data_IF_279377177341
#
_entry.id   IF_279377177341
#
_cell.length_a   1.000
_cell.length_b   1.000
_cell.length_c   1.000
_cell.angle_alpha   90.00
_cell.angle_beta   90.00
_cell.angle_gamma   90.00
#
_symmetry.space_group_name_H-M   'P 1'
#
loop_
_entity.id
_entity.type
_entity.pdbx_description
1 polymer ?
#
# COMPACT_ATOMS: atom_id res chain seq x y z
N UNK A 1 25.96 2.15 7.63
CA UNK A 1 26.28 0.54 8.39
C UNK A 1 26.54 -0.47 7.61
N UNK A 2 26.90 -1.65 7.51
CA UNK A 2 26.83 -3.03 7.14
C UNK A 2 25.99 -3.82 7.79
N UNK A 3 25.34 -4.97 7.10
CA UNK A 3 24.39 -6.33 7.40
C UNK A 3 25.10 -6.40 8.29
N UNK A 4 24.89 -6.93 9.77
CA UNK A 4 25.49 -7.67 10.85
C UNK A 4 24.16 -8.69 10.79
N UNK A 5 24.30 -9.65 12.41
CA UNK A 5 23.81 -10.70 13.35
C UNK A 5 24.02 -10.23 14.17
N UNK A 6 22.72 -11.20 15.18
CA UNK A 6 22.77 -10.85 16.71
C UNK A 6 21.97 -12.18 16.91
N UNK A 7 22.56 -12.58 17.60
CA UNK A 7 22.07 -14.17 18.75
C UNK A 7 21.06 -13.96 20.08
N UNK A 8 19.47 -13.94 19.53
CA UNK A 8 18.24 -13.78 20.70
C UNK A 8 18.97 -14.61 21.63
N UNK A 9 19.02 -13.78 23.24
CA UNK A 9 19.97 -14.21 24.29
C UNK A 9 18.62 -14.57 24.81
N UNK A 10 17.26 -14.26 25.06
CA UNK A 10 15.88 -15.00 25.67
C UNK A 10 15.00 -15.12 25.16
N UNK A 11 13.57 -15.56 25.41
CA UNK A 11 12.73 -16.12 24.83
C UNK A 11 12.35 -17.50 24.00
N UNK A 12 11.80 -17.07 23.37
CA UNK A 12 10.64 -18.26 22.39
C UNK A 12 12.04 -18.96 21.93
N UNK A 13 12.91 -17.54 20.76
CA UNK A 13 13.89 -17.75 19.85
C UNK A 13 15.16 -17.63 20.41
N UNK A 14 15.69 -18.00 21.98
CA UNK A 14 16.75 -17.77 22.70
C UNK A 14 17.63 -18.85 21.86
N UNK A 15 19.22 -18.27 21.29
CA UNK A 15 19.87 -18.98 20.55
C UNK A 15 20.03 -18.99 19.32
N UNK A 16 18.73 -18.82 18.33
CA UNK A 16 18.72 -18.47 17.10
C UNK A 16 19.62 -16.76 16.65
N UNK A 17 20.21 -17.19 15.42
CA UNK A 17 20.65 -16.00 15.27
C UNK A 17 20.08 -15.48 13.73
N UNK A 18 19.34 -14.17 13.86
CA UNK A 18 19.03 -13.33 13.07
C UNK A 18 20.03 -12.45 11.97
N UNK A 19 19.24 -11.91 11.25
CA UNK A 19 19.82 -10.93 10.37
C UNK A 19 19.45 -9.65 10.53
N UNK A 20 20.24 -8.35 10.91
CA UNK A 20 19.66 -7.07 11.20
C UNK A 20 20.22 -6.20 9.70
N UNK A 21 19.04 -5.65 9.21
CA UNK A 21 19.07 -5.46 7.76
C UNK A 21 18.20 -4.36 7.84
N UNK A 22 18.12 -3.90 6.23
CA UNK A 22 16.62 -2.70 6.32
C UNK A 22 15.33 -3.98 6.01
N UNK A 23 14.23 -3.43 6.44
CA UNK A 23 12.93 -4.06 5.90
C UNK A 23 12.63 -3.46 5.13
N UNK A 24 11.71 -4.81 4.17
CA UNK A 24 10.56 -4.43 3.04
C UNK A 24 9.64 -3.79 3.61
N UNK A 25 9.01 -3.15 2.93
CA UNK A 25 7.88 -2.61 2.41
C UNK A 25 6.81 -2.70 1.62
N UNK A 26 5.56 -2.96 1.56
CA UNK A 26 4.66 -2.67 0.39
C UNK A 26 3.79 -1.61 0.05
N UNK A 27 3.10 -0.84 -0.72
CA UNK A 27 2.59 0.21 -1.23
C UNK A 27 1.75 -0.15 -1.83
N UNK A 28 0.36 -0.29 -2.03
CA UNK A 28 -0.56 -0.38 -3.00
C UNK A 28 -1.50 0.80 -3.34
N UNK A 29 -1.30 1.12 -4.56
CA UNK A 29 -2.22 2.27 -5.43
C UNK A 29 -3.16 1.85 -6.24
N UNK A 30 -4.50 1.44 -5.61
CA UNK A 30 -5.39 0.93 -6.36
C UNK A 30 -6.83 1.87 -7.05
N UNK A 31 -6.75 2.02 -8.40
CA UNK A 31 -7.62 2.99 -8.76
C UNK A 31 -9.00 2.21 -9.49
N UNK A 32 -10.00 3.29 -9.56
CA UNK A 32 -11.33 2.65 -9.81
C UNK A 32 -12.02 3.92 -10.44
N UNK A 33 -12.67 3.46 -11.34
CA UNK A 33 -13.72 4.63 -12.23
C UNK A 33 -14.97 4.31 -11.35
N UNK A 34 -15.11 5.29 -10.57
CA UNK A 34 -16.35 5.09 -9.61
C UNK A 34 -17.59 6.81 -10.71
N UNK A 35 -18.50 6.58 -10.96
CA UNK A 35 -19.42 7.51 -11.29
C UNK A 35 -18.80 8.45 -12.52
N UNK A 36 -17.91 7.97 -13.60
CA UNK A 36 -17.32 7.95 -14.34
C UNK A 36 -16.51 9.25 -14.03
N UNK A 37 -15.63 9.13 -13.05
CA UNK A 37 -15.07 9.78 -12.31
C UNK A 37 -13.60 9.16 -11.55
N UNK A 38 -11.99 8.99 -11.94
CA UNK A 38 -11.16 8.28 -11.02
C UNK A 38 -10.87 8.62 -10.16
N UNK A 39 -10.96 7.75 -9.17
CA UNK A 39 -10.48 7.66 -7.89
C UNK A 39 -9.21 6.49 -7.33
N UNK A 40 -8.23 6.82 -6.46
CA UNK A 40 -7.92 5.95 -5.44
C UNK A 40 -8.21 5.62 -4.35
N UNK A 41 -7.98 4.03 -3.73
CA UNK A 41 -8.09 3.51 -2.31
C UNK A 41 -7.13 4.18 -1.76
N UNK A 42 -7.62 4.90 -0.54
CA UNK A 42 -6.99 5.68 0.78
C UNK A 42 -7.43 5.22 1.82
N UNK A 43 -6.56 5.42 3.21
CA UNK A 43 -6.91 5.19 4.65
C UNK A 43 -6.29 6.21 5.47
N UNK A 44 -6.99 6.95 6.11
CA UNK A 44 -6.18 7.74 6.93
C UNK A 44 -6.15 7.04 8.64
N UNK A 45 -4.78 7.73 8.51
CA UNK A 45 -4.18 6.67 9.75
C UNK A 45 -4.96 7.41 10.91
N UNK A 46 -4.82 6.15 11.59
CA UNK A 46 -5.32 6.48 12.97
C UNK A 46 -4.40 6.58 13.96
N UNK A 47 -4.93 6.87 15.44
CA UNK A 47 -4.08 6.88 16.45
C UNK A 47 -2.93 6.05 16.97
N UNK A 48 -3.22 4.49 16.57
CA UNK A 48 -2.27 3.54 16.57
C UNK A 48 -1.05 3.88 15.33
N UNK A 49 -1.21 4.48 14.41
CA UNK A 49 -0.37 4.67 13.28
C UNK A 49 0.65 5.28 14.35
N UNK A 50 2.43 4.53 14.03
CA UNK A 50 3.25 5.06 14.65
C UNK A 50 3.64 6.62 14.26
N UNK A 51 2.63 7.36 13.03
CA UNK A 51 3.89 8.46 12.56
C UNK A 51 2.38 9.04 11.30
N UNK A 52 2.25 10.05 11.32
CA UNK A 52 1.99 10.98 10.33
C UNK A 52 0.09 10.82 10.36
N UNK A 53 -0.22 10.84 11.91
CA UNK A 53 -1.08 10.62 12.48
C UNK A 53 -2.45 11.38 11.38
N UNK A 54 -3.65 11.25 11.53
CA UNK A 54 -4.49 11.98 10.93
C UNK A 54 -4.39 12.41 8.98
N UNK A 55 -3.42 11.74 8.66
CA UNK A 55 -2.93 12.07 7.42
C UNK A 55 -3.41 10.69 6.80
N UNK A 56 -3.50 11.14 5.26
CA UNK A 56 -4.11 9.67 4.32
C UNK A 56 -3.02 8.96 3.51
N UNK A 57 -2.93 8.15 3.34
CA UNK A 57 -1.83 7.04 2.66
C UNK A 57 -3.07 6.53 1.59
N UNK A 58 -2.38 5.85 0.73
CA UNK A 58 -2.42 4.14 0.22
C UNK A 58 -2.01 3.40 1.08
N UNK A 59 -3.10 2.26 1.13
CA UNK A 59 -2.69 0.98 1.85
C UNK A 59 -1.12 0.91 1.65
N UNK A 60 -0.38 0.41 3.32
CA UNK A 60 0.68 -0.05 2.56
C UNK A 60 1.29 -0.56 4.54
N UNK A 61 2.34 -1.77 4.66
CA UNK A 61 2.92 -2.21 5.33
C UNK A 61 4.37 -2.69 5.31
N UNK A 62 4.93 -3.84 6.33
CA UNK A 62 5.70 -4.29 6.01
C UNK A 62 5.36 -6.17 5.73
N UNK A 63 6.48 -6.35 4.59
CA UNK A 63 6.56 -7.79 4.45
C UNK A 63 6.85 -8.67 5.88
N UNK A 64 5.82 -10.29 5.81
CA UNK A 64 5.72 -10.69 6.96
C UNK A 64 6.68 -11.86 6.13
N UNK A 65 7.08 -12.78 6.95
CA UNK A 65 7.14 -14.09 6.88
C UNK A 65 6.20 -15.27 6.12
N UNK A 66 7.49 -15.83 5.26
CA UNK A 66 6.11 -16.98 4.68
C UNK A 66 4.84 -16.40 3.49
N UNK A 67 4.96 -15.03 3.25
CA UNK A 67 4.62 -14.31 2.29
C UNK A 67 5.44 -13.87 1.18
N UNK A 68 4.93 -13.64 -0.24
CA UNK A 68 5.63 -13.21 -1.53
C UNK A 68 5.27 -11.66 -1.42
N UNK A 69 5.96 -10.23 -1.75
CA UNK A 69 5.29 -9.06 -1.87
C UNK A 69 3.74 -9.00 -2.47
N UNK A 70 3.41 -9.65 -3.69
CA UNK A 70 2.29 -8.90 -3.98
C UNK A 70 1.06 -9.79 -3.00
N UNK A 71 1.52 -11.06 -2.24
CA UNK A 71 0.92 -11.20 -1.34
C UNK A 71 0.55 -10.22 -0.11
N UNK A 72 1.57 -9.85 0.61
CA UNK A 72 1.90 -8.64 1.82
C UNK A 72 1.10 -7.32 0.94
N UNK A 73 0.96 -7.05 0.12
CA UNK A 73 0.38 -6.02 -0.61
C UNK A 73 -1.05 -6.40 -0.58
N UNK A 74 -1.68 -7.38 -1.28
CA UNK A 74 -3.40 -8.14 -0.85
C UNK A 74 -3.27 -7.96 0.69
N UNK A 75 -2.38 -8.67 1.35
CA UNK A 75 -3.21 -8.37 2.61
C UNK A 75 -3.54 -7.17 3.30
N UNK A 76 -2.49 -6.09 3.10
CA UNK A 76 -2.07 -4.88 3.79
C UNK A 76 -3.96 -4.34 2.92
N UNK A 77 -3.74 -4.07 1.77
CA UNK A 77 -4.76 -3.61 1.23
C UNK A 77 -6.14 -3.67 2.00
N UNK A 78 -6.09 -5.35 2.07
CA UNK A 78 -7.56 -6.35 2.81
C UNK A 78 -7.77 -5.40 3.96
N UNK A 79 -6.24 -5.15 5.36
CA UNK A 79 -6.19 -5.40 6.24
C UNK A 79 -6.98 -4.03 6.60
N UNK A 80 -6.51 -2.72 5.92
CA UNK A 80 -6.62 -1.32 6.07
C UNK A 80 -8.18 -1.15 5.45
N UNK A 81 -8.42 -1.76 4.60
CA UNK A 81 -9.75 -1.20 3.54
C UNK A 81 -11.13 -2.30 3.82
N UNK A 82 -10.40 -3.32 3.97
CA UNK A 82 -11.31 -4.36 3.60
C UNK A 82 -11.96 -4.75 2.07
N UNK A 83 -10.97 -4.26 0.88
CA UNK A 83 -10.80 -4.36 -0.38
C UNK A 83 -10.32 -5.32 -0.43
N UNK A 84 -10.69 -6.61 -1.20
CA UNK A 84 -10.12 -7.93 -1.98
C UNK A 84 -9.36 -7.78 -2.86
N UNK A 85 -8.46 -7.58 -3.16
CA UNK A 85 -7.21 -7.63 -4.83
C UNK A 85 -6.82 -9.12 -4.80
N UNK A 86 -6.72 -9.51 -5.70
CA UNK A 86 -5.62 -11.53 -6.00
C UNK A 86 -4.33 -10.69 -5.82
N UNK A 87 -3.69 -11.28 -5.41
CA UNK A 87 -2.13 -11.03 -5.79
C UNK A 87 -1.48 -10.63 -6.96
N UNK A 88 -2.07 -12.13 -8.08
CA UNK A 88 -2.13 -11.78 -9.60
C UNK A 88 -2.41 -10.39 -10.11
N UNK A 89 -3.59 -9.80 -9.57
CA UNK A 89 -3.91 -8.25 -10.38
C UNK A 89 -2.76 -7.29 -10.13
N UNK A 90 -2.29 -7.46 -8.96
CA UNK A 90 -1.05 -6.37 -8.82
C UNK A 90 -0.13 -6.30 -9.84
N UNK A 91 0.51 -5.32 -9.92
CA UNK A 91 1.34 -4.81 -10.91
C UNK A 91 2.75 -4.50 -10.25
N UNK A 92 3.67 -4.81 -10.22
CA UNK A 92 4.75 -4.00 -9.34
C UNK A 92 5.25 -3.01 -10.54
N UNK A 93 4.86 -1.80 -9.76
CA UNK A 93 5.34 -0.17 -10.49
C UNK A 93 6.74 -0.13 -10.46
N UNK A 94 7.15 0.45 -9.55
CA UNK A 94 8.73 0.77 -9.18
C UNK A 94 8.85 0.49 -7.38
N UNK A 95 10.09 0.55 -7.07
CA UNK A 95 10.78 0.19 -5.77
C UNK A 95 11.41 1.62 -5.39
N UNK A 96 11.09 2.03 -4.13
CA UNK A 96 11.88 3.01 -3.22
C UNK A 96 13.04 2.23 -2.45
N UNK A 97 14.28 2.61 -3.00
CA UNK A 97 15.31 2.33 -2.28
C UNK A 97 16.79 3.25 -1.25
N UNK A 98 15.99 4.38 -1.62
CA UNK A 98 16.70 5.58 -1.54
C UNK A 98 17.27 5.52 0.16
N UNK A 99 18.16 5.16 0.73
CA UNK A 99 18.48 5.24 2.31
C UNK A 99 18.15 7.01 3.10
N UNK A 100 17.93 8.12 2.15
CA UNK A 100 17.23 9.28 2.42
C UNK A 100 16.41 9.52 2.18
N UNK A 101 15.25 8.84 1.64
CA UNK A 101 13.83 9.03 1.68
C UNK A 101 13.00 8.74 3.59
N UNK A 102 13.52 8.05 3.93
CA UNK A 102 13.08 7.84 5.32
C UNK A 102 14.11 7.38 6.31
N UNK A 103 14.10 8.16 7.92
CA UNK A 103 14.64 7.60 8.59
C UNK A 103 14.69 6.03 9.36
N UNK A 104 13.64 5.76 8.96
CA UNK A 104 13.44 4.12 8.80
C UNK A 104 14.32 3.40 7.39
N UNK A 105 14.60 4.32 6.60
CA UNK A 105 15.28 3.12 5.09
C UNK A 105 15.16 2.13 4.74
N UNK A 106 13.38 2.19 4.79
CA UNK A 106 12.72 0.93 3.90
C UNK A 106 13.13 0.59 3.02
N UNK A 107 13.30 -0.37 2.26
CA UNK A 107 12.76 -0.64 0.52
C UNK A 107 11.64 -1.17 0.61
N UNK A 108 11.35 0.11 -0.31
CA UNK A 108 9.18 -0.27 -0.38
C UNK A 108 9.42 -0.61 -1.76
N UNK A 109 8.50 -1.54 -2.00
CA UNK A 109 8.01 -1.98 -3.56
C UNK A 109 6.72 -1.39 -3.20
N UNK A 110 6.10 -0.82 -4.85
CA UNK A 110 4.98 -0.62 -4.91
C UNK A 110 4.48 -1.13 -5.80
N UNK A 111 2.99 -1.26 -5.90
CA UNK A 111 1.88 -2.03 -6.67
C UNK A 111 0.99 -1.16 -7.09
N UNK A 112 0.45 -1.46 -8.37
CA UNK A 112 -0.87 -0.89 -8.62
C UNK A 112 -1.53 -1.61 -9.18
N UNK A 113 -3.02 -1.06 -9.28
CA UNK A 113 -4.05 -2.14 -9.82
C UNK A 113 -5.05 -1.17 -10.56
N UNK A 114 -5.84 -1.10 -11.75
CA UNK A 114 -7.07 -0.81 -11.35
C UNK A 114 -8.28 -1.91 -11.28
N UNK A 115 -8.85 -1.19 -10.57
CA UNK A 115 -10.14 -2.42 -10.02
C UNK A 115 -11.87 -2.07 -10.93
N UNK A 116 -12.76 -2.95 -11.26
CA UNK A 116 -13.90 -2.21 -11.60
C UNK A 116 -15.10 -1.90 -10.27
N UNK A 117 -16.10 -1.04 -10.31
CA UNK A 117 -17.12 -1.23 -9.44
C UNK A 117 -17.51 -1.78 -8.27
N UNK A 118 -17.23 -3.19 -9.04
CA UNK A 118 -17.76 -4.60 -8.24
C UNK A 118 -16.61 -4.56 -6.77
N UNK A 119 -15.77 -4.17 -6.85
CA UNK A 119 -14.75 -4.06 -6.05
C UNK A 119 -14.46 -3.03 -5.27
N UNK A 120 -15.09 -1.86 -5.23
CA UNK A 120 -15.20 -0.97 -4.18
C UNK A 120 -15.90 -0.73 -2.66
N UNK A 121 -15.96 -1.83 -2.40
CA UNK A 121 -16.62 -2.46 -1.21
C UNK A 121 -15.94 -2.16 -0.07
N UNK A 122 -15.47 -1.51 0.75
CA UNK A 122 -14.56 -0.85 1.67
C UNK A 122 -15.53 -1.68 3.15
N UNK A 123 -14.86 -1.85 4.26
CA UNK A 123 -15.35 -2.71 5.50
C UNK A 123 -14.48 -1.70 6.51
N UNK A 124 -15.52 -1.09 7.20
CA UNK A 124 -15.03 -0.25 8.44
C UNK A 124 -14.88 -1.56 9.90
N UNK A 125 -14.93 -2.61 9.27
CA UNK A 125 -14.25 -3.80 10.58
C UNK A 125 -12.69 -3.27 10.44
N UNK A 126 -11.80 -3.01 9.51
CA UNK A 126 -10.94 -2.50 8.85
C UNK A 126 -10.07 -1.47 10.42
N UNK A 127 -11.29 -0.73 10.28
CA UNK A 127 -10.62 0.47 11.54
C UNK A 127 -10.89 -0.31 12.62
N UNK A 128 -10.85 -1.53 13.33
CA UNK A 128 -11.31 -1.98 14.60
C UNK A 128 -10.44 -3.06 14.50
N UNK A 129 -9.36 -3.19 13.49
CA UNK A 129 -8.48 -4.16 13.54
C UNK A 129 -9.19 -5.67 13.22
N UNK A 130 -10.24 -5.79 12.92
CA UNK A 130 -11.05 -7.12 13.16
C UNK A 130 -10.82 -7.79 11.73
N UNK A 131 -9.81 -7.09 10.36
CA UNK A 131 -9.49 -8.22 9.42
C UNK A 131 -8.22 -8.46 8.97
N UNK A 132 -7.42 -8.33 10.47
CA UNK A 132 -5.73 -8.80 10.91
C UNK A 132 -4.88 -7.58 11.41
N UNK A 133 -5.07 -6.32 10.91
CA UNK A 133 -5.13 -5.36 11.29
C UNK A 133 -4.60 -4.80 12.79
N UNK A 134 -3.95 -3.97 12.37
CA UNK A 134 -4.00 -3.42 14.47
C UNK A 134 -5.03 -2.46 14.54
N UNK A 135 -5.33 -2.41 15.87
CA UNK A 135 -6.89 -1.04 16.39
C UNK A 135 -6.65 -0.28 16.43
N UNK A 136 -7.06 0.78 15.62
CA UNK A 136 -6.64 2.08 15.56
C UNK A 136 -5.72 2.93 14.78
N UNK A 137 -4.89 1.56 14.04
CA UNK A 137 -4.46 2.26 12.69
C UNK A 137 -4.93 2.73 11.86
N UNK A 138 -6.06 2.70 11.20
CA UNK A 138 -6.63 3.17 10.59
C UNK A 138 -7.70 4.13 11.19
N UNK A 139 -8.04 5.18 10.79
CA UNK A 139 -9.10 5.91 11.51
C UNK A 139 -10.31 5.89 10.66
N UNK A 140 -10.37 6.06 8.74
CA UNK A 140 -11.53 6.39 7.52
C UNK A 140 -10.95 5.76 6.31
N UNK A 141 -11.07 5.34 5.70
CA UNK A 141 -11.47 4.64 4.43
C UNK A 141 -12.30 5.60 3.46
N UNK A 142 -11.21 5.18 2.49
CA UNK A 142 -12.31 6.54 1.31
C UNK A 142 -11.83 6.03 0.12
N UNK A 143 -12.50 5.87 -0.99
CA UNK A 143 -12.10 6.52 -2.99
C UNK A 143 -12.20 7.83 -2.93
N UNK A 144 -10.79 8.18 -3.23
CA UNK A 144 -10.51 9.43 -3.06
C UNK A 144 -10.73 9.65 -4.58
N UNK A 145 -11.19 11.03 -4.91
CA UNK A 145 -11.47 11.13 -6.28
C UNK A 145 -10.11 12.18 -6.78
N UNK A 146 -9.39 11.78 -8.08
CA UNK A 146 -8.16 12.17 -8.57
C UNK A 146 -8.30 13.46 -8.56
N UNK A 147 -9.53 14.63 -8.92
CA UNK A 147 -9.41 15.83 -8.87
C UNK A 147 -9.43 16.33 -7.55
N UNK A 148 -9.67 15.28 -6.26
CA UNK A 148 -9.83 16.34 -5.03
C UNK A 148 -8.47 15.97 -4.03
N UNK A 149 -7.36 15.44 -4.92
CA UNK A 149 -5.88 14.97 -3.91
C UNK A 149 -5.53 16.15 -3.41
N UNK A 150 -5.41 17.63 -3.84
CA UNK A 150 -5.39 18.56 -2.81
C UNK A 150 -6.19 19.32 -1.45
N UNK A 151 -7.18 18.29 -1.43
CA UNK A 151 -8.16 18.79 -0.64
C UNK A 151 -7.43 17.78 0.97
N UNK A 152 -6.49 17.01 0.80
CA UNK A 152 -6.44 16.06 1.87
C UNK A 152 -4.41 16.57 2.28
N UNK A 153 -4.35 15.93 3.09
CA UNK A 153 -2.79 15.65 4.13
C UNK A 153 -2.15 14.79 4.19
N UNK A 154 -1.40 14.21 2.31
CA UNK A 154 -1.28 13.07 2.27
C UNK A 154 0.32 12.81 2.94
N UNK A 155 0.43 11.20 3.62
CA UNK A 155 1.68 10.78 4.22
C UNK A 155 2.50 9.95 3.09
N UNK A 156 3.92 10.02 3.46
CA UNK A 156 5.15 9.44 2.69
C UNK A 156 5.09 10.06 1.27
N UNK A 157 5.11 11.27 0.95
CA UNK A 157 4.95 11.88 -0.61
C UNK A 157 3.98 10.75 -1.36
N UNK A 158 2.80 10.14 -0.46
CA UNK A 158 1.55 9.28 -1.64
C UNK A 158 0.59 10.20 -2.84
N UNK A 159 0.71 11.46 -2.45
CA UNK A 159 0.16 12.45 -3.32
C UNK A 159 1.01 12.40 -4.69
N UNK A 160 2.28 12.82 -4.47
CA UNK A 160 2.86 12.63 -5.51
C UNK A 160 3.21 10.91 -6.39
N UNK A 161 3.09 10.23 -5.30
CA UNK A 161 3.33 9.25 -5.98
C UNK A 161 1.38 8.49 -6.82
N UNK A 162 0.93 8.42 -6.44
CA UNK A 162 -0.64 8.62 -6.75
C UNK A 162 -0.64 9.34 -7.98
N UNK A 163 -0.35 10.31 -8.90
CA UNK A 163 -0.55 11.25 -9.56
C UNK A 163 0.47 10.68 -10.66
N UNK A 164 1.64 10.31 -10.36
CA UNK A 164 2.64 9.58 -11.28
C UNK A 164 2.45 8.27 -11.60
N UNK A 165 1.97 7.54 -10.77
CA UNK A 165 1.68 5.90 -11.27
C UNK A 165 0.20 6.61 -12.19
N UNK A 166 -0.62 7.25 -11.35
CA UNK A 166 -2.06 7.20 -12.26
C UNK A 166 -1.60 7.71 -14.21
N UNK A 167 -0.96 8.67 -14.26
CA UNK A 167 -0.24 9.45 -15.10
C UNK A 167 0.09 8.42 -16.40
N UNK A 168 1.11 7.22 -15.36
CA UNK A 168 1.91 6.49 -16.29
C UNK A 168 1.32 5.40 -16.62
N UNK A 169 0.41 5.45 -15.82
CA UNK A 169 -0.41 3.47 -16.22
C UNK A 169 -1.49 3.37 -16.24
N UNK A 170 -2.21 4.42 -16.01
CA UNK A 170 -3.74 4.35 -16.29
C UNK A 170 -4.40 5.56 -16.77
N UNK A 171 -3.89 6.89 -17.15
CA UNK A 171 -4.32 7.97 -18.22
C UNK A 171 -4.10 7.35 -19.45
N UNK A 172 -2.88 7.06 -19.48
CA UNK A 172 -2.27 6.28 -20.90
C UNK A 172 -3.17 5.44 -21.87
N UNK A 173 -4.15 4.89 -20.97
CA UNK A 173 -4.83 3.72 -21.54
C UNK A 173 -6.31 5.10 -22.18
N UNK A 174 -6.55 5.82 -21.74
CA UNK A 174 -7.45 6.61 -22.61
C UNK A 174 -7.23 7.37 -24.02
N UNK A 175 -5.82 7.25 -24.16
CA UNK A 175 -5.26 8.21 -25.52
C UNK A 175 -5.07 7.42 -26.58
N UNK A 176 -4.91 6.20 -26.54
CA UNK A 176 -4.80 5.30 -27.35
C UNK A 176 -5.11 3.58 -27.76
N UNK A 177 -6.71 3.91 -26.86
CA UNK A 177 -7.28 2.70 -27.55
C UNK A 177 -6.72 1.55 -27.86
N UNK A 178 -5.89 0.80 -26.53
CA UNK A 178 -5.62 -0.25 -26.21
C UNK A 178 -6.28 -1.39 -26.41
N UNK A 179 -7.42 -1.36 -26.83
CA UNK A 179 -8.16 -2.68 -26.61
C UNK A 179 -7.71 -3.86 -27.63
N UNK A 180 -6.09 -3.56 -28.27
CA UNK A 180 -5.80 -4.70 -29.00
C UNK A 180 -4.66 -5.31 -28.95
N UNK A 181 -3.97 -4.53 -27.64
CA UNK A 181 -2.22 -4.97 -27.25
C UNK A 181 -2.72 -6.29 -26.39
N UNK A 182 -3.88 -6.96 -25.80
CA UNK A 182 -3.66 -8.12 -24.75
C UNK A 182 -4.74 -9.17 -24.88
N UNK A 183 -4.91 -9.31 -26.86
CA UNK A 183 -5.85 -10.23 -27.48
C UNK A 183 -4.99 -11.03 -28.29
N UNK A 184 -4.18 -11.80 -27.16
CA UNK A 184 -3.30 -12.83 -27.59
C UNK A 184 -2.86 -14.17 -26.59
#
# INVERSE_FOLDING_TARGET
MKNYSITIETGEHAGETVWVHRSIAVAGFIFCRINNEWCVLANQRGEGAPDFQGYWNCPCGYLDFDETLAEACSREIYEETGVKIEPSALYMCSVNDDPKDSNRQNVTMRFMAVVDESHIGISTNAIKGQLGGEENEVKAIMWVKMSDLDNYQWAFNHKHLIEGIFHTYVDYEEVEGLDDLFAE
#
